data_IF_776455922777
#
_entry.id   IF_776455922777
#
_cell.length_a   1.000
_cell.length_b   1.000
_cell.length_c   1.000
_cell.angle_alpha   90.00
_cell.angle_beta   90.00
_cell.angle_gamma   90.00
#
_symmetry.space_group_name_H-M   'P 1'
#
loop_
_entity.id
_entity.type
_entity.pdbx_description
1 polymer ?
#
# COMPACT_ATOMS: atom_id res chain seq x y z
N UNK A 1 26.40 -2.59 -9.52
CA UNK A 1 26.43 -1.56 -11.14
C UNK A 1 24.80 -0.70 -10.94
N UNK A 2 23.88 -1.23 -10.68
CA UNK A 2 22.29 -0.19 -10.64
C UNK A 2 22.42 0.50 -9.01
N UNK A 3 22.99 0.38 -8.32
CA UNK A 3 23.22 1.27 -7.33
C UNK A 3 23.78 2.78 -8.02
N UNK A 4 24.97 2.75 -8.35
CA UNK A 4 25.80 3.44 -8.79
C UNK A 4 25.26 4.46 -9.86
N UNK A 5 24.58 3.89 -10.51
CA UNK A 5 23.57 5.00 -11.76
C UNK A 5 22.14 5.47 -11.11
N UNK A 6 21.95 4.96 -10.22
CA UNK A 6 20.70 5.48 -9.28
C UNK A 6 21.39 6.36 -8.66
N UNK A 7 22.56 6.72 -8.12
CA UNK A 7 23.05 7.85 -6.92
C UNK A 7 23.05 8.67 -8.50
N UNK A 8 23.81 8.57 -9.57
CA UNK A 8 24.30 9.82 -10.65
C UNK A 8 23.21 10.06 -10.85
N UNK A 9 21.87 9.11 -11.77
CA UNK A 9 20.74 10.07 -12.11
C UNK A 9 20.08 10.47 -11.28
N UNK A 10 19.84 10.26 -9.97
CA UNK A 10 18.78 10.84 -9.19
C UNK A 10 19.61 11.02 -7.83
N UNK A 11 20.18 11.83 -7.93
CA UNK A 11 21.31 12.56 -7.14
C UNK A 11 20.20 13.16 -5.75
N UNK A 12 19.17 13.45 -5.81
CA UNK A 12 18.19 13.83 -4.59
C UNK A 12 17.32 12.38 -4.04
N UNK A 13 17.91 11.30 -4.37
CA UNK A 13 17.40 9.97 -3.63
C UNK A 13 18.36 9.74 -2.87
N UNK A 14 18.15 9.26 -1.14
CA UNK A 14 18.89 8.97 -0.36
C UNK A 14 18.60 7.37 -0.40
N UNK A 15 20.16 6.58 -0.82
CA UNK A 15 19.90 4.99 -0.57
C UNK A 15 20.23 4.87 1.09
N UNK A 16 19.52 4.32 1.78
CA UNK A 16 19.89 3.66 3.33
C UNK A 16 20.15 2.28 3.46
N UNK A 17 21.46 1.85 3.36
CA UNK A 17 21.42 0.16 3.21
C UNK A 17 20.73 -0.02 4.97
N UNK A 18 19.76 -0.81 4.87
CA UNK A 18 19.03 -1.60 6.28
C UNK A 18 19.40 -2.74 6.32
N UNK A 19 19.75 -3.43 7.40
CA UNK A 19 19.70 -5.45 7.66
C UNK A 19 18.29 -5.64 7.40
N UNK A 20 18.11 -7.09 7.00
CA UNK A 20 16.64 -7.23 6.53
C UNK A 20 16.38 -7.81 7.95
N UNK A 21 15.07 -7.47 8.06
CA UNK A 21 14.83 -7.85 9.62
C UNK A 21 13.79 -8.94 9.18
N UNK A 22 14.00 -10.31 9.70
CA UNK A 22 13.22 -11.42 9.45
C UNK A 22 12.90 -12.42 10.51
N UNK A 23 11.40 -12.66 10.92
CA UNK A 23 10.93 -13.97 11.59
C UNK A 23 11.40 -15.31 11.33
N UNK A 24 11.13 -16.14 11.81
CA UNK A 24 12.00 -17.43 11.88
C UNK A 24 10.29 -18.23 11.69
N UNK A 25 9.24 -17.56 11.96
CA UNK A 25 8.04 -18.38 12.13
C UNK A 25 7.29 -17.63 10.92
N UNK A 26 6.57 -17.86 9.91
CA UNK A 26 5.23 -17.73 9.42
C UNK A 26 5.55 -18.01 8.07
N UNK A 27 4.94 -17.30 7.22
CA UNK A 27 4.20 -17.04 5.80
C UNK A 27 5.31 -16.48 5.21
N UNK A 28 5.90 -17.15 3.88
CA UNK A 28 7.39 -17.01 3.37
C UNK A 28 7.05 -15.32 2.42
N UNK A 29 5.81 -15.01 2.09
CA UNK A 29 5.08 -13.72 1.96
C UNK A 29 5.37 -12.66 2.68
N UNK A 30 5.40 -12.80 3.79
CA UNK A 30 5.33 -11.55 4.56
C UNK A 30 6.56 -11.65 5.35
N UNK A 31 7.30 -12.49 5.61
CA UNK A 31 8.30 -12.85 6.75
C UNK A 31 9.80 -11.74 6.97
N UNK A 32 9.78 -10.83 5.75
CA UNK A 32 10.51 -9.78 5.70
C UNK A 32 9.90 -8.32 5.72
N UNK A 33 8.33 -8.51 5.95
CA UNK A 33 7.77 -6.86 5.86
C UNK A 33 8.01 -6.24 7.06
N UNK A 34 8.46 -6.66 8.03
CA UNK A 34 9.55 -5.79 9.23
C UNK A 34 10.91 -4.90 8.92
N UNK A 35 11.15 -5.18 8.24
CA UNK A 35 12.22 -4.57 7.38
C UNK A 35 11.81 -3.04 7.08
N UNK A 36 11.04 -2.53 7.07
CA UNK A 36 10.10 -1.23 6.56
C UNK A 36 10.24 -0.65 7.79
N UNK A 37 10.04 -1.17 9.25
CA UNK A 37 10.30 -0.70 10.58
C UNK A 37 11.57 -0.34 10.90
N UNK A 38 13.12 -0.39 9.97
CA UNK A 38 13.93 0.38 9.83
C UNK A 38 13.51 2.35 9.48
N UNK A 39 12.34 2.37 9.10
CA UNK A 39 12.23 4.05 8.99
C UNK A 39 11.42 4.90 10.52
N UNK A 40 11.62 4.02 11.44
CA UNK A 40 11.19 4.48 12.87
C UNK A 40 12.80 4.50 13.18
N UNK A 41 13.90 4.28 12.59
CA UNK A 41 15.28 4.93 13.01
C UNK A 41 15.97 6.18 12.31
N UNK A 42 14.91 6.52 11.28
CA UNK A 42 15.28 7.32 10.63
C UNK A 42 14.98 8.92 11.57
N UNK A 43 15.88 9.38 12.59
CA UNK A 43 15.92 10.05 13.48
C UNK A 43 16.43 11.39 13.43
N UNK A 44 16.70 11.75 12.02
CA UNK A 44 17.53 12.81 11.06
C UNK A 44 16.00 13.05 10.79
N UNK A 45 15.18 12.81 10.29
CA UNK A 45 13.60 13.04 9.66
C UNK A 45 12.83 13.67 11.04
N UNK A 46 11.69 14.81 11.16
CA UNK A 46 10.78 15.13 12.22
C UNK A 46 9.78 14.09 11.84
N UNK A 47 9.43 13.91 9.84
CA UNK A 47 8.57 13.28 10.01
C UNK A 47 9.04 11.54 8.65
N UNK A 48 8.45 10.96 8.47
CA UNK A 48 8.39 9.87 7.52
C UNK A 48 7.35 9.50 6.95
N UNK A 49 6.96 9.78 5.71
CA UNK A 49 5.90 8.42 4.89
C UNK A 49 6.63 7.68 4.48
N UNK A 50 5.81 6.64 5.25
CA UNK A 50 6.78 4.90 4.63
C UNK A 50 5.05 4.52 4.02
N UNK A 51 5.32 3.50 2.91
CA UNK A 51 4.45 2.73 2.00
C UNK A 51 5.00 1.35 1.72
N UNK A 52 4.46 0.48 1.43
CA UNK A 52 4.75 -0.50 0.63
C UNK A 52 5.30 -0.43 -0.74
N UNK A 53 6.30 -1.57 -1.13
CA UNK A 53 6.93 -1.28 -2.37
C UNK A 53 6.23 -2.53 -3.67
N UNK A 54 5.22 -2.53 -3.19
CA UNK A 54 3.57 -3.01 -3.71
C UNK A 54 2.59 -1.54 -4.18
N UNK A 55 3.20 -0.41 -3.67
CA UNK A 55 2.13 0.47 -3.92
C UNK A 55 2.44 1.67 -5.43
N UNK A 56 2.02 1.82 -5.88
CA UNK A 56 2.17 3.36 -7.19
C UNK A 56 1.20 4.83 -6.58
N UNK A 57 1.74 5.79 -6.73
CA UNK A 57 1.88 6.99 -6.18
C UNK A 57 0.93 7.59 -7.39
N UNK A 58 -0.19 8.18 -7.48
CA UNK A 58 -1.09 8.51 -8.02
C UNK A 58 -1.13 9.73 -8.13
N UNK A 59 -1.41 10.66 -7.15
CA UNK A 59 -1.09 12.24 -6.76
C UNK A 59 -0.33 12.66 -5.49
N UNK A 60 0.21 13.90 -5.62
CA UNK A 60 1.14 14.59 -4.72
C UNK A 60 0.57 13.87 -3.41
N UNK A 61 1.50 13.88 -2.23
CA UNK A 61 1.01 13.38 -1.18
C UNK A 61 1.61 14.10 0.07
N UNK A 62 2.34 15.43 0.12
CA UNK A 62 2.86 16.29 0.91
C UNK A 62 2.43 16.95 1.72
N UNK A 63 0.63 17.45 1.32
CA UNK A 63 -0.01 17.44 2.59
C UNK A 63 -0.56 16.38 3.73
N UNK A 64 0.33 15.57 3.87
CA UNK A 64 0.64 14.31 4.71
C UNK A 64 1.30 15.13 5.89
N UNK A 65 2.19 15.98 5.57
CA UNK A 65 3.35 16.26 6.40
C UNK A 65 2.73 17.52 7.12
N UNK A 66 1.60 18.18 6.72
CA UNK A 66 0.62 18.75 7.73
C UNK A 66 -0.49 18.51 8.32
N UNK A 67 -0.48 17.36 8.48
CA UNK A 67 -1.26 16.51 9.84
C UNK A 67 -0.78 16.49 10.98
N UNK A 68 -1.50 16.26 12.14
CA UNK A 68 -1.29 16.66 13.91
C UNK A 68 0.09 15.97 14.21
N UNK A 69 0.66 16.12 14.42
CA UNK A 69 2.25 15.19 15.06
C UNK A 69 1.27 13.87 15.96
N UNK A 70 1.87 12.69 15.36
CA UNK A 70 1.69 11.33 16.05
C UNK A 70 2.66 10.35 15.95
N UNK A 71 2.95 9.27 17.00
CA UNK A 71 3.95 9.15 17.04
C UNK A 71 4.54 7.66 15.59
N UNK A 72 2.73 7.43 15.17
CA UNK A 72 2.08 6.50 13.97
C UNK A 72 0.87 7.21 13.84
N UNK A 73 0.77 7.46 12.57
CA UNK A 73 -0.63 7.93 11.73
C UNK A 73 -0.96 6.74 10.62
N UNK A 74 -1.80 6.14 10.07
CA UNK A 74 -2.61 5.23 9.67
C UNK A 74 -3.46 4.88 9.51
N UNK A 75 -4.01 4.54 8.03
CA UNK A 75 -5.86 3.93 7.84
C UNK A 75 -5.86 2.75 8.35
N UNK A 76 -6.73 2.33 8.48
CA UNK A 76 -7.40 0.70 8.60
C UNK A 76 -7.81 0.14 7.40
N UNK A 77 -7.17 -1.13 7.82
CA UNK A 77 -7.12 -1.72 6.88
C UNK A 77 -8.55 -2.84 6.58
N UNK A 78 -9.24 -1.97 6.17
CA UNK A 78 -11.06 -1.69 5.90
C UNK A 78 -10.98 -3.45 5.11
N UNK A 79 -10.38 -3.63 4.27
CA UNK A 79 -10.50 -5.39 3.88
C UNK A 79 -10.67 -6.34 4.64
N UNK A 80 -9.74 -6.21 5.59
CA UNK A 80 -9.71 -6.99 6.91
C UNK A 80 -10.78 -6.88 7.87
N UNK A 81 -11.63 -5.72 7.74
CA UNK A 81 -12.93 -5.77 8.84
C UNK A 81 -13.87 -6.07 8.33
N UNK A 82 -14.94 -6.83 9.12
CA UNK A 82 -16.19 -6.79 8.89
C UNK A 82 -17.08 -5.99 9.17
N UNK A 83 -18.49 -5.34 8.55
CA UNK A 83 -18.84 -4.77 8.69
C UNK A 83 -19.55 -4.26 10.26
N UNK A 84 -19.97 -5.07 11.23
CA UNK A 84 -19.94 -5.14 12.45
C UNK A 84 -18.99 -4.95 13.54
N UNK A 85 -17.75 -5.41 12.91
CA UNK A 85 -16.21 -4.77 13.73
C UNK A 85 -16.37 -3.27 14.56
N UNK A 86 -16.12 -3.46 15.29
CA UNK A 86 -16.52 -2.06 16.12
C UNK A 86 -14.88 -1.34 16.19
N UNK A 87 -15.50 0.27 15.65
CA UNK A 87 -14.09 0.67 15.12
C UNK A 87 -13.07 0.80 16.10
N UNK A 88 -12.64 0.67 17.49
CA UNK A 88 -11.85 -0.09 18.15
C UNK A 88 -10.88 -1.49 18.30
N UNK A 89 -11.64 -2.24 17.56
CA UNK A 89 -11.43 -3.89 17.21
C UNK A 89 -11.11 -3.78 15.70
N UNK A 90 -11.38 -2.50 14.66
CA UNK A 90 -10.55 -2.50 13.52
C UNK A 90 -9.34 -3.20 13.16
N UNK A 91 -8.73 -3.39 12.30
CA UNK A 91 -7.45 -3.31 12.34
C UNK A 91 -6.90 -2.20 11.48
N UNK A 92 -5.36 -1.95 12.03
CA UNK A 92 -4.40 -0.97 11.53
C UNK A 92 -3.87 -1.85 10.40
N UNK A 93 -3.56 -0.75 9.01
CA UNK A 93 -2.57 -0.86 8.41
C UNK A 93 -1.85 -0.56 8.04
N UNK A 94 -0.45 -1.38 7.71
CA UNK A 94 1.03 -1.03 7.54
C UNK A 94 1.67 -0.59 6.22
N UNK A 95 0.52 -0.59 5.09
CA UNK A 95 0.57 -0.56 4.17
C UNK A 95 1.16 1.10 3.87
N UNK A 96 0.68 2.17 4.35
CA UNK A 96 0.78 3.26 4.73
C UNK A 96 1.09 4.02 5.94
N UNK A 97 2.17 4.43 6.23
CA UNK A 97 2.42 4.69 7.56
C UNK A 97 3.21 6.48 7.43
N UNK A 98 2.23 7.27 8.30
CA UNK A 98 2.93 8.45 8.41
C UNK A 98 3.91 9.03 9.66
N UNK A 99 4.70 8.26 10.26
CA UNK A 99 5.28 8.35 11.52
C UNK A 99 6.39 9.97 12.46
N UNK A 100 6.66 9.36 13.30
CA UNK A 100 7.02 10.18 13.86
C UNK A 100 8.66 9.31 14.34
N UNK A 101 9.61 9.70 13.28
CA UNK A 101 11.02 8.68 13.79
C UNK A 101 11.47 8.67 15.34
N UNK A 102 11.52 7.13 16.03
CA UNK A 102 12.20 7.08 17.33
C UNK A 102 12.96 6.08 17.50
N UNK A 103 13.82 5.74 18.13
CA UNK A 103 14.77 4.97 18.01
C UNK A 103 14.40 3.95 19.31
N UNK A 104 13.34 4.39 20.25
CA UNK A 104 12.84 4.16 21.18
C UNK A 104 11.57 2.96 20.84
N UNK A 105 10.82 3.47 19.86
CA UNK A 105 9.58 3.08 19.20
C UNK A 105 10.03 1.85 18.02
N UNK A 106 11.35 2.29 17.79
CA UNK A 106 11.57 1.22 16.66
C UNK A 106 12.47 -0.44 18.02
N UNK A 107 13.67 0.25 18.47
CA UNK A 107 13.52 -0.73 19.73
C UNK A 107 12.76 -1.91 20.19
N UNK A 108 11.50 -1.27 20.44
CA UNK A 108 10.24 -1.37 21.14
C UNK A 108 9.13 -2.49 19.78
N UNK A 109 9.46 -2.01 18.67
CA UNK A 109 8.77 -2.43 17.32
C UNK A 109 9.54 -3.80 17.27
N UNK A 110 10.88 -3.63 16.94
CA UNK A 110 11.85 -5.49 16.76
C UNK A 110 11.60 -5.82 18.10
N UNK A 111 12.00 -5.81 19.32
CA UNK A 111 11.67 -6.44 20.46
C UNK A 111 10.13 -7.42 20.25
N UNK A 112 9.30 -6.70 19.89
CA UNK A 112 7.55 -7.51 19.62
C UNK A 112 8.04 -8.25 18.80
N UNK A 113 8.27 -8.10 17.85
CA UNK A 113 8.40 -8.77 16.30
C UNK A 113 9.34 -10.48 16.54
N UNK A 114 10.01 -9.71 17.24
CA UNK A 114 11.32 -11.10 17.79
C UNK A 114 11.06 -12.23 19.05
N UNK A 115 9.78 -11.39 19.86
CA UNK A 115 9.14 -12.33 20.90
C UNK A 115 8.06 -13.01 20.06
N UNK A 116 6.95 -12.51 19.43
CA UNK A 116 5.49 -12.79 19.07
C UNK A 116 5.93 -13.50 17.76
N UNK A 117 6.83 -13.29 16.82
CA UNK A 117 7.32 -14.15 15.81
C UNK A 117 6.32 -13.96 14.77
N UNK A 118 5.59 -12.69 14.87
CA UNK A 118 4.19 -12.15 14.22
C UNK A 118 4.89 -11.20 13.30
N UNK A 119 3.67 -10.79 11.98
CA UNK A 119 4.72 -9.72 10.92
C UNK A 119 4.13 -8.62 11.67
N UNK A 120 4.61 -7.15 10.14
CA UNK A 120 4.02 -6.15 10.94
C UNK A 120 3.05 -5.37 11.44
N UNK A 121 1.29 -5.81 10.79
CA UNK A 121 0.54 -5.91 11.06
C UNK A 121 0.14 -5.84 12.19
N UNK A 122 0.46 -7.10 12.84
CA UNK A 122 0.03 -7.69 14.12
C UNK A 122 1.08 -6.58 14.98
N UNK A 123 2.45 -6.28 14.75
CA UNK A 123 3.33 -5.85 15.89
C UNK A 123 2.66 -4.09 15.87
N UNK A 124 2.41 -4.17 14.52
CA UNK A 124 2.01 -2.41 14.92
C UNK A 124 0.33 -2.68 15.49
N UNK A 125 -0.38 -3.67 15.33
CA UNK A 125 -1.61 -3.18 15.99
C UNK A 125 -1.50 -3.53 17.65
N UNK A 126 -0.94 -4.66 17.78
CA UNK A 126 -0.10 -4.80 19.34
C UNK A 126 0.51 -3.70 20.05
N UNK A 127 1.11 -2.98 19.18
CA UNK A 127 1.85 -1.66 20.07
C UNK A 127 0.99 -0.26 20.13
N UNK A 128 0.60 -0.48 18.82
CA UNK A 128 0.38 1.35 18.65
C UNK A 128 -1.24 1.25 18.47
N UNK A 129 -2.37 0.40 18.32
CA UNK A 129 -3.92 0.58 18.40
C UNK A 129 -4.88 1.42 19.08
N UNK A 130 -4.28 1.67 20.33
CA UNK A 130 -4.75 2.67 21.14
C UNK A 130 -4.19 4.02 21.03
N UNK A 131 -3.50 4.36 20.17
CA UNK A 131 -2.21 5.42 20.12
C UNK A 131 -1.84 6.45 19.05
N UNK A 132 -2.30 5.14 17.89
CA UNK A 132 -2.48 5.41 16.22
C UNK A 132 -3.33 6.44 16.12
N UNK A 133 -2.95 7.95 15.42
CA UNK A 133 -3.45 8.91 14.56
C UNK A 133 -4.24 7.81 13.36
N UNK A 134 -5.47 7.82 13.15
CA UNK A 134 -6.72 6.92 11.88
C UNK A 134 -6.31 8.32 11.29
N UNK A 135 -5.73 7.79 9.92
CA UNK A 135 -5.77 8.29 8.44
C UNK A 135 -7.32 8.15 7.71
N UNK A 136 -7.70 8.65 7.20
CA UNK A 136 -8.58 8.30 5.93
C UNK A 136 -8.30 7.24 5.69
N UNK A 137 -9.08 5.81 5.13
CA UNK A 137 -8.62 4.98 3.91
C UNK A 137 -8.80 5.01 2.86
N UNK A 138 -9.96 5.70 2.55
CA UNK A 138 -10.47 6.37 0.95
C UNK A 138 -9.08 7.04 0.55
N UNK A 139 -9.34 6.61 -0.48
CA UNK A 139 -8.06 7.58 -1.67
C UNK A 139 -6.86 7.60 -1.31
N UNK A 140 -6.30 6.57 -0.10
CA UNK A 140 -5.22 6.20 0.40
C UNK A 140 -4.75 4.52 0.55
N UNK A 141 -5.28 4.15 0.89
CA UNK A 141 -5.49 2.47 1.01
C UNK A 141 -6.42 1.90 -0.57
N UNK A 142 -6.35 2.51 -1.14
CA UNK A 142 -7.22 2.43 -2.85
C UNK A 142 -6.10 0.71 -3.04
N UNK A 143 -7.23 -0.33 -2.90
CA UNK A 143 -6.01 -2.00 -3.36
C UNK A 143 -6.54 -1.67 -5.01
N UNK A 144 -6.04 -2.62 -5.80
CA UNK A 144 -6.13 -2.92 -7.09
C UNK A 144 -7.31 -4.36 -6.97
N UNK A 145 -7.35 -4.91 -5.89
CA UNK A 145 -8.14 -5.55 -5.79
C UNK A 145 -9.90 -5.29 -5.69
N UNK A 146 -10.20 -3.86 -5.11
CA UNK A 146 -11.46 -3.33 -5.34
C UNK A 146 -11.88 -3.62 -6.60
N UNK A 147 -11.64 -3.30 -7.77
CA UNK A 147 -11.66 -3.14 -8.75
C UNK A 147 -12.52 -4.80 -9.50
N UNK A 148 -11.61 -5.50 -8.86
CA UNK A 148 -12.58 -6.64 -8.76
C UNK A 148 -13.88 -7.21 -8.12
N UNK A 149 -14.18 -6.95 -7.17
CA UNK A 149 -15.20 -6.78 -6.13
C UNK A 149 -16.16 -6.22 -6.94
N UNK A 150 -17.24 -7.24 -6.97
CA UNK A 150 -18.50 -6.08 -6.57
C UNK A 150 -19.60 -5.71 -5.55
N UNK A 151 -18.95 -5.62 -4.28
CA UNK A 151 -19.18 -5.38 -3.01
C UNK A 151 -17.78 -4.24 -2.67
N UNK A 152 -18.22 -3.18 -2.21
CA UNK A 152 -17.28 -2.16 -2.06
C UNK A 152 -17.57 -1.19 -0.76
N UNK A 153 -18.36 -1.82 -0.02
CA UNK A 153 -19.43 -1.05 1.15
C UNK A 153 -18.30 -1.04 2.13
N UNK A 154 -17.54 -1.92 2.54
CA UNK A 154 -16.06 -1.71 3.70
C UNK A 154 -15.02 -0.91 3.06
N UNK A 155 -14.69 -0.55 1.90
CA UNK A 155 -13.96 0.46 1.20
C UNK A 155 -15.06 2.04 1.12
N UNK A 156 -15.81 1.85 1.20
CA UNK A 156 -17.08 2.84 1.05
C UNK A 156 -17.89 3.40 2.39
N UNK A 157 -17.34 2.56 3.39
CA UNK A 157 -17.82 2.78 4.73
C UNK A 157 -17.64 4.24 5.49
N UNK A 158 -16.96 4.96 4.94
CA UNK A 158 -16.63 6.40 5.32
C UNK A 158 -17.87 7.12 5.26
N UNK A 159 -18.74 7.10 3.87
CA UNK A 159 -19.46 7.54 3.34
C UNK A 159 -20.58 6.72 2.66
N UNK A 160 -21.65 6.42 3.70
CA UNK A 160 -23.00 5.98 3.52
C UNK A 160 -24.27 5.47 2.65
N UNK A 161 -23.89 7.48 2.04
CA UNK A 161 -24.12 7.29 0.57
C UNK A 161 -23.27 7.12 -0.44
N UNK A 162 -21.93 6.97 -0.55
CA UNK A 162 -21.43 7.08 -1.31
C UNK A 162 -21.34 5.83 -2.12
N UNK A 163 -21.39 5.75 -3.68
CA UNK A 163 -21.63 4.30 -4.69
C UNK A 163 -20.61 4.49 -5.20
N UNK A 164 -20.00 3.02 -5.80
CA UNK A 164 -18.42 3.14 -6.59
C UNK A 164 -18.72 3.48 -8.09
N UNK A 165 -17.43 4.15 -8.11
CA UNK A 165 -17.34 4.93 -9.12
C UNK A 165 -15.78 4.49 -9.83
N UNK A 166 -14.77 3.53 -10.70
CA UNK A 166 -13.73 3.62 -10.95
C UNK A 166 -13.14 4.59 -11.45
N UNK A 167 -13.61 5.42 -12.22
CA UNK A 167 -12.60 6.72 -12.65
C UNK A 167 -12.92 7.54 -11.66
N UNK A 168 -13.57 7.90 -10.49
CA UNK A 168 -13.60 8.38 -9.74
C UNK A 168 -12.99 8.62 -8.44
N UNK A 169 -12.95 6.95 -7.99
CA UNK A 169 -12.09 6.55 -6.97
C UNK A 169 -10.52 6.81 -7.65
N UNK A 170 -9.97 6.31 -8.64
CA UNK A 170 -8.61 6.65 -9.09
C UNK A 170 -8.45 7.93 -9.02
N UNK A 171 -9.07 8.82 -9.56
CA UNK A 171 -8.61 10.22 -10.11
C UNK A 171 -8.45 11.19 -8.38
N UNK A 172 -8.99 10.36 -7.42
CA UNK A 172 -8.84 11.63 -6.39
C UNK A 172 -7.73 11.07 -5.42
N UNK A 173 -7.12 9.15 -5.80
CA UNK A 173 -6.25 8.61 -5.19
C UNK A 173 -5.16 8.94 -5.13
N UNK A 174 -4.60 8.91 -3.94
CA UNK A 174 -3.44 9.25 -4.34
C UNK A 174 -1.83 8.24 -3.77
N UNK A 175 -2.23 7.48 -3.70
CA UNK A 175 -1.84 5.52 -3.21
C UNK A 175 -2.77 4.62 -4.03
N UNK A 176 -2.18 3.95 -4.78
CA UNK A 176 -2.81 2.42 -5.03
C UNK A 176 -1.93 1.26 -4.68
N UNK A 177 -2.35 0.34 -3.77
CA UNK A 177 -1.65 -1.28 -3.60
C UNK A 177 -2.37 -2.26 -4.44
N UNK A 178 -1.13 -2.95 -4.80
CA UNK A 178 -0.99 -3.73 -5.87
C UNK A 178 -1.64 -5.29 -4.57
N UNK A 179 -2.79 -5.68 -5.29
CA UNK A 179 -3.25 -6.93 -4.10
C UNK A 179 -4.47 -7.68 -4.35
N UNK A 180 -3.51 -8.30 -6.10
CA UNK A 180 -3.86 -9.40 -6.65
C UNK A 180 -4.52 -10.76 -6.65
N UNK A 181 -3.30 -11.27 -5.17
CA UNK A 181 -3.50 -12.54 -5.19
C UNK A 181 -4.89 -13.31 -6.09
N UNK A 182 -4.85 -14.69 -6.39
CA UNK A 182 -3.19 -15.10 -6.73
C UNK A 182 -2.69 -14.58 -8.18
N UNK A 183 -2.52 -13.55 -8.64
CA UNK A 183 -1.99 -12.70 -9.58
C UNK A 183 -0.81 -12.22 -8.89
N UNK A 184 0.34 -12.82 -9.24
CA UNK A 184 1.90 -12.47 -9.07
C UNK A 184 1.75 -10.60 -9.05
N UNK A 185 2.61 -10.20 -7.84
CA UNK A 185 3.20 -8.80 -7.39
C UNK A 185 3.78 -8.10 -9.00
N UNK A 186 3.53 -7.28 -9.38
CA UNK A 186 3.89 -6.66 -10.81
C UNK A 186 4.78 -6.52 -11.49
N UNK A 187 6.34 -6.59 -10.29
CA UNK A 187 7.35 -7.20 -10.84
C UNK A 187 7.82 -8.26 -11.26
N UNK A 188 6.93 -9.51 -10.85
CA UNK A 188 6.90 -10.65 -11.35
C UNK A 188 6.22 -10.95 -12.31
N UNK A 189 6.63 -12.40 -13.54
CA UNK A 189 5.94 -13.09 -14.42
C UNK A 189 4.66 -13.14 -13.86
N UNK A 190 3.94 -13.58 -14.73
CA UNK A 190 2.77 -14.39 -14.71
C UNK A 190 2.41 -14.83 -16.07
N UNK A 191 1.19 -15.73 -15.94
CA UNK A 191 0.67 -16.23 -17.38
C UNK A 191 -0.44 -15.39 -17.79
N UNK A 192 -0.88 -15.91 -19.15
CA UNK A 192 -1.99 -15.24 -19.38
C UNK A 192 -3.19 -16.42 -18.86
N UNK A 193 -3.64 -16.72 -18.47
CA UNK A 193 -4.54 -17.63 -17.52
C UNK A 193 -4.47 -17.07 -16.29
N UNK A 194 -3.21 -16.55 -16.02
CA UNK A 194 -3.27 -15.78 -13.99
C UNK A 194 -3.83 -14.60 -14.42
N UNK A 195 -3.46 -13.90 -15.79
CA UNK A 195 -3.69 -12.44 -16.03
C UNK A 195 -5.31 -12.46 -16.58
N UNK A 196 -5.81 -13.44 -17.39
CA UNK A 196 -7.57 -13.23 -17.65
C UNK A 196 -8.51 -13.83 -16.63
N UNK A 197 -7.90 -14.46 -15.40
CA UNK A 197 -8.33 -14.83 -14.34
C UNK A 197 -8.67 -13.61 -13.08
N UNK A 198 -7.68 -12.45 -13.73
CA UNK A 198 -7.56 -11.48 -12.27
C UNK A 198 -8.48 -10.46 -13.07
N UNK A 199 -8.57 -10.36 -14.35
CA UNK A 199 -9.46 -9.11 -15.06
C UNK A 199 -10.35 -8.77 -14.37
N UNK A 200 -11.21 -7.77 -14.01
CA UNK A 200 -12.33 -7.23 -13.54
C UNK A 200 -12.95 -7.76 -14.53
N UNK A 201 -14.44 -8.07 -14.79
CA UNK A 201 -15.34 -8.65 -14.69
C UNK A 201 -16.26 -7.50 -15.28
N UNK A 202 -16.62 -7.59 -16.88
CA UNK A 202 -16.95 -7.03 -17.94
C UNK A 202 -18.15 -7.72 -18.16
N UNK A 203 -18.97 -7.50 -17.40
CA UNK A 203 -20.68 -8.26 -18.11
C UNK A 203 -21.53 -7.08 -18.49
N UNK A 204 -22.69 -7.56 -18.67
CA UNK A 204 -24.03 -7.08 -19.45
C UNK A 204 -24.69 -5.63 -18.38
N UNK A 205 -24.37 -5.89 -17.05
CA UNK A 205 -25.08 -5.18 -15.75
C UNK A 205 -24.12 -4.22 -15.79
N UNK A 206 -23.26 -3.77 -16.59
CA UNK A 206 -22.49 -2.45 -17.11
C UNK A 206 -22.97 -1.38 -17.96
N UNK A 207 -23.84 -0.58 -17.28
CA UNK A 207 -24.39 0.23 -18.32
C UNK A 207 -23.90 1.72 -17.82
N UNK A 208 -23.20 1.93 -19.69
CA UNK A 208 -22.61 3.34 -19.23
C UNK A 208 -23.23 4.49 -19.09
N UNK A 209 -22.60 5.77 -18.57
CA UNK A 209 -22.84 6.55 -17.82
C UNK A 209 -21.79 7.55 -18.14
N UNK A 210 -22.03 8.95 -18.11
CA UNK A 210 -21.28 9.99 -18.38
C UNK A 210 -20.16 10.13 -17.79
N UNK A 211 -20.01 9.75 -16.88
CA UNK A 211 -19.05 9.31 -15.76
C UNK A 211 -18.73 8.26 -15.49
N UNK A 212 -18.71 7.26 -16.29
CA UNK A 212 -18.57 5.93 -15.58
C UNK A 212 -18.67 5.50 -17.37
N UNK A 213 -17.83 4.99 -17.93
CA UNK A 213 -17.28 4.20 -19.38
C UNK A 213 -17.97 2.91 -18.96
N UNK A 214 -17.84 2.09 -20.21
CA UNK A 214 -18.26 1.02 -20.20
C UNK A 214 -17.07 0.45 -19.90
N UNK A 215 -17.02 -1.20 -19.32
CA UNK A 215 -16.22 -1.91 -18.71
C UNK A 215 -15.15 -0.81 -17.50
N UNK A 216 -15.61 0.28 -16.74
CA UNK A 216 -14.39 1.21 -16.59
C UNK A 216 -13.61 0.50 -15.36
N UNK A 217 -14.08 -0.46 -14.54
CA UNK A 217 -13.53 -1.16 -13.08
C UNK A 217 -12.05 -1.99 -14.47
N UNK A 218 -12.52 -2.56 -15.21
CA UNK A 218 -11.07 -3.71 -15.92
C UNK A 218 -10.46 -2.49 -16.54
N UNK A 219 -10.99 -1.58 -17.16
CA UNK A 219 -10.24 -0.24 -17.76
C UNK A 219 -8.74 0.17 -16.87
N UNK A 220 -9.62 0.67 -15.42
CA UNK A 220 -8.89 1.69 -14.62
C UNK A 220 -7.93 0.26 -13.59
N UNK A 221 -8.10 -1.02 -13.47
CA UNK A 221 -7.12 -1.90 -13.39
C UNK A 221 -5.95 -2.37 -14.24
N UNK A 222 -6.42 -2.35 -15.14
CA UNK A 222 -5.58 -2.59 -16.32
C UNK A 222 -4.55 -1.38 -16.55
N UNK A 223 -4.83 -0.02 -16.35
CA UNK A 223 -4.75 0.98 -16.56
C UNK A 223 -2.98 0.59 -15.50
N UNK A 224 -3.49 0.52 -14.05
CA UNK A 224 -2.25 0.69 -13.24
C UNK A 224 -1.16 -0.50 -13.36
N UNK A 225 -1.43 -1.51 -14.21
CA UNK A 225 -0.25 -2.71 -14.47
C UNK A 225 0.20 -2.49 -15.47
N UNK A 226 -0.30 -1.46 -16.89
CA UNK A 226 0.25 -0.70 -17.82
C UNK A 226 1.31 0.12 -17.88
N UNK A 227 0.72 1.30 -16.91
CA UNK A 227 1.21 2.28 -15.79
C UNK A 227 2.73 1.78 -15.46
N UNK A 228 2.74 1.01 -14.59
CA UNK A 228 3.48 0.29 -13.95
C UNK A 228 4.58 -0.58 -14.63
N UNK A 229 4.45 -1.26 -15.85
CA UNK A 229 5.54 -1.72 -16.56
C UNK A 229 5.96 -0.73 -17.55
N UNK A 230 5.07 0.38 -17.88
CA UNK A 230 5.67 1.05 -18.78
C UNK A 230 7.28 2.12 -17.97
N UNK A 231 6.46 2.28 -16.40
CA UNK A 231 7.35 3.10 -15.88
C UNK A 231 9.03 2.26 -15.34
N UNK A 232 8.27 1.06 -15.30
CA UNK A 232 9.59 -0.09 -15.18
C UNK A 232 10.33 -0.01 -16.45
N UNK A 233 9.95 -0.32 -17.38
CA UNK A 233 10.93 0.00 -18.75
C UNK A 233 11.58 0.89 -18.51
N UNK A 234 11.08 2.46 -18.36
CA UNK A 234 12.16 3.88 -18.67
C UNK A 234 12.51 3.81 -17.78
N UNK A 235 12.91 3.54 -16.14
CA UNK A 235 13.60 3.86 -15.17
C UNK A 235 14.33 2.53 -14.93
N UNK A 236 14.04 1.24 -14.65
CA UNK A 236 14.73 0.56 -14.15
C UNK A 236 15.88 -0.53 -15.38
N UNK A 237 15.13 -0.57 -16.56
CA UNK A 237 15.39 -1.10 -17.87
C UNK A 237 17.36 -0.44 -18.21
N UNK A 238 17.33 1.20 -18.44
CA UNK A 238 18.33 1.58 -18.58
C UNK A 238 19.70 1.66 -17.09
N UNK A 239 18.84 1.05 -16.36
CA UNK A 239 19.89 1.27 -14.73
C UNK A 239 20.88 -0.31 -15.15
N UNK A 240 19.79 -1.49 -15.34
CA UNK A 240 20.09 -2.70 -15.48
C UNK A 240 21.50 -2.54 -16.65
N UNK A 241 21.71 -1.59 -17.48
CA UNK A 241 22.82 -1.75 -18.64
C UNK A 241 22.92 -3.03 -19.20
N UNK A 242 23.65 -2.76 -20.72
CA UNK A 242 23.72 -3.76 -21.13
C UNK A 242 24.93 -4.63 -20.50
#
# INVERSE_FOLDING_TARGET
MALSKIRKKYPHIKLHAVEVISTSSGDPTWHKSLTKFHAFALTEYTRVLVFDSDSMVLNNMDHYFLSPLAPVAVPRAYWLNDPDTSIKDQMLGSHVMLIEPNEGNFRRIIKEAKSSGAFDMEVLNHLFRDSAMILPHRRYALLTGEFRGKNHDRYLSEDKDAKWNAMAEVSRAYLVHFSDWPLPKPWLPHSDTQWEAALPDCGDDNVEMDDRPDCADRFMWMSFYEDYYQDRKDICIPLMGK
#
